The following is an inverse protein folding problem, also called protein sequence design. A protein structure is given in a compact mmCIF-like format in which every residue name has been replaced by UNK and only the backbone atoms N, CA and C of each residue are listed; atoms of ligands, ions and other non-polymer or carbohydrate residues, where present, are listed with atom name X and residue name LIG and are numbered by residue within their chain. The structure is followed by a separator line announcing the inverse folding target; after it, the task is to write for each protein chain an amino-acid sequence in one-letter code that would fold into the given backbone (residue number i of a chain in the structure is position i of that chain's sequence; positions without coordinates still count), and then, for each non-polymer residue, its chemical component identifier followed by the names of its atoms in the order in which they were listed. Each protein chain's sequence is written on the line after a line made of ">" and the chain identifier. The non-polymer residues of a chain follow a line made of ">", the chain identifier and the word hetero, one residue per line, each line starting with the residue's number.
data_IF_082237038409
#
_entry.id   IF_082237038409
#
_cell.length_a   1.000
_cell.length_b   1.000
_cell.length_c   1.000
_cell.angle_alpha   90.00
_cell.angle_beta   90.00
_cell.angle_gamma   90.00
#
_symmetry.space_group_name_H-M   'P 1'
#
loop_
_entity.id
_entity.type
_entity.pdbx_description
1 polymer ?
#
# COMPACT_ATOMS: atom_id res chain seq x y z
N UNK A 1 -56.45 62.75 44.97
CA UNK A 1 -56.55 61.46 45.14
C UNK A 1 -56.91 60.77 44.22
N UNK A 2 -57.92 61.39 43.28
CA UNK A 2 -58.21 60.23 41.69
C UNK A 2 -57.36 60.63 40.91
N UNK A 3 -56.65 61.98 40.61
CA UNK A 3 -55.65 62.29 39.78
C UNK A 3 -54.24 61.29 39.87
N UNK A 4 -54.05 61.63 41.10
CA UNK A 4 -52.80 60.35 41.72
C UNK A 4 -52.84 58.52 40.89
N UNK A 5 -54.58 58.33 41.40
CA UNK A 5 -54.87 56.95 41.07
C UNK A 5 -55.25 56.94 39.54
N UNK A 6 -55.13 57.68 38.61
CA UNK A 6 -55.48 58.16 37.35
C UNK A 6 -53.83 57.90 36.40
N UNK A 7 -53.18 58.73 36.94
CA UNK A 7 -51.36 58.37 36.88
C UNK A 7 -51.12 57.04 36.83
N UNK A 8 -51.08 56.51 38.29
CA UNK A 8 -51.11 55.23 38.63
C UNK A 8 -51.28 54.13 37.74
N UNK A 9 -52.46 54.18 37.06
CA UNK A 9 -53.11 53.28 36.34
C UNK A 9 -52.26 53.53 35.21
N UNK A 10 -52.03 54.37 34.79
CA UNK A 10 -51.74 54.88 33.31
C UNK A 10 -50.06 53.98 33.37
N UNK A 11 -49.27 54.31 34.05
CA UNK A 11 -47.89 54.26 33.96
C UNK A 11 -48.00 52.27 35.06
N UNK A 12 -49.07 51.99 35.03
CA UNK A 12 -49.20 50.19 35.66
C UNK A 12 -49.57 49.85 33.88
N UNK A 13 -50.22 50.15 33.06
CA UNK A 13 -51.18 50.06 31.87
C UNK A 13 -49.62 50.07 30.71
N UNK A 14 -48.47 51.01 30.80
CA UNK A 14 -47.49 50.99 29.97
C UNK A 14 -46.19 50.17 30.49
N UNK A 15 -46.39 50.09 31.64
CA UNK A 15 -45.20 48.46 31.97
C UNK A 15 -45.78 47.54 31.70
N UNK A 16 -47.14 46.97 32.05
CA UNK A 16 -47.40 45.62 31.28
C UNK A 16 -47.65 45.56 29.70
N UNK A 17 -47.57 46.48 29.20
CA UNK A 17 -47.53 46.25 27.52
C UNK A 17 -45.94 46.07 27.15
N UNK A 18 -44.92 47.35 28.30
CA UNK A 18 -43.32 47.04 28.30
C UNK A 18 -43.19 45.40 28.62
N UNK A 19 -43.75 44.84 29.46
CA UNK A 19 -43.50 43.27 30.10
C UNK A 19 -43.75 42.40 28.94
N UNK A 20 -45.38 42.64 28.59
CA UNK A 20 -45.66 41.82 27.84
C UNK A 20 -44.78 41.86 26.11
N UNK A 21 -44.45 42.90 26.07
CA UNK A 21 -43.16 42.78 24.68
C UNK A 21 -42.10 42.36 24.97
N UNK A 22 -41.54 42.16 26.35
CA UNK A 22 -40.16 41.94 26.64
C UNK A 22 -40.81 40.00 26.34
N UNK A 23 -41.69 39.67 27.04
CA UNK A 23 -42.16 38.40 27.10
C UNK A 23 -42.00 37.68 25.66
N UNK A 24 -42.96 38.55 24.76
CA UNK A 24 -42.87 38.32 23.45
C UNK A 24 -41.37 38.14 22.70
N UNK A 25 -40.65 39.15 22.71
CA UNK A 25 -39.46 38.86 22.59
C UNK A 25 -38.39 37.61 22.92
N UNK A 26 -38.76 37.35 23.98
CA UNK A 26 -37.88 36.38 24.75
C UNK A 26 -38.25 35.31 24.00
N UNK A 27 -39.83 34.62 23.93
CA UNK A 27 -40.62 33.79 23.43
C UNK A 27 -39.65 33.37 21.98
N UNK A 28 -39.77 34.60 21.24
CA UNK A 28 -39.10 34.53 19.55
C UNK A 28 -37.65 33.87 19.77
N UNK A 29 -36.89 34.70 20.48
CA UNK A 29 -35.51 34.70 21.02
C UNK A 29 -35.06 33.14 21.11
N UNK A 30 -35.81 32.28 21.73
CA UNK A 30 -35.78 31.09 22.09
C UNK A 30 -35.95 29.81 21.37
N UNK A 31 -37.11 30.64 20.75
CA UNK A 31 -38.04 29.64 19.37
C UNK A 31 -36.42 29.89 18.03
N UNK A 32 -35.99 30.64 17.72
CA UNK A 32 -35.16 30.89 16.95
C UNK A 32 -33.81 30.59 17.61
N UNK A 33 -33.55 30.37 19.07
CA UNK A 33 -31.91 30.18 19.23
C UNK A 33 -31.99 28.22 19.52
N UNK A 34 -33.74 27.91 19.88
CA UNK A 34 -33.52 26.66 19.74
C UNK A 34 -33.68 26.06 18.35
N UNK A 35 -33.67 26.54 17.16
CA UNK A 35 -33.88 26.19 15.69
C UNK A 35 -32.19 26.36 15.11
N UNK A 36 -31.30 26.85 15.84
CA UNK A 36 -30.36 27.33 15.34
C UNK A 36 -29.15 26.19 16.00
N UNK A 37 -29.63 25.81 17.60
CA UNK A 37 -29.08 24.81 18.02
C UNK A 37 -28.87 23.49 17.43
N UNK A 38 -30.35 22.97 16.98
CA UNK A 38 -30.65 21.89 16.14
C UNK A 38 -29.88 21.91 14.89
N UNK A 39 -30.20 23.20 14.07
CA UNK A 39 -29.23 22.97 12.83
C UNK A 39 -27.56 22.82 13.30
N UNK A 40 -27.18 23.71 14.35
CA UNK A 40 -25.45 22.93 14.30
C UNK A 40 -25.62 21.81 14.82
N UNK A 41 -26.40 21.40 15.61
CA UNK A 41 -26.53 19.54 16.37
C UNK A 41 -26.18 18.61 14.90
N UNK A 42 -26.72 19.08 13.60
CA UNK A 42 -26.95 18.27 12.22
C UNK A 42 -25.69 18.63 11.33
N UNK A 43 -25.12 19.48 12.13
CA UNK A 43 -24.13 19.64 11.45
C UNK A 43 -22.67 19.49 11.78
N UNK A 44 -22.50 19.37 13.06
CA UNK A 44 -21.98 18.49 14.03
C UNK A 44 -21.77 16.99 13.85
N UNK A 45 -22.88 16.51 13.54
CA UNK A 45 -23.34 14.48 13.88
C UNK A 45 -22.36 14.80 12.03
N UNK A 46 -23.00 15.45 11.18
CA UNK A 46 -22.51 15.11 10.07
C UNK A 46 -20.62 15.37 9.78
N UNK A 47 -19.98 16.17 10.66
CA UNK A 47 -18.71 16.18 10.61
C UNK A 47 -18.34 14.93 11.29
N UNK A 48 -18.81 14.46 12.51
CA UNK A 48 -17.93 13.47 13.11
C UNK A 48 -18.52 12.62 12.01
N UNK A 49 -19.41 12.12 11.32
CA UNK A 49 -19.49 10.69 10.59
C UNK A 49 -18.44 11.31 9.26
N UNK A 50 -18.24 12.05 8.72
CA UNK A 50 -17.44 12.38 7.47
C UNK A 50 -15.93 12.21 7.86
N UNK A 51 -15.65 12.55 9.32
CA UNK A 51 -13.83 12.22 9.72
C UNK A 51 -14.04 10.61 10.32
N UNK A 52 -15.06 10.03 10.66
CA UNK A 52 -14.87 8.94 10.92
C UNK A 52 -14.85 7.69 9.80
N UNK A 53 -15.54 7.87 8.70
CA UNK A 53 -15.68 7.98 6.78
C UNK A 53 -13.87 8.13 6.90
N UNK A 54 -13.50 9.50 6.60
CA UNK A 54 -11.59 9.57 6.59
C UNK A 54 -10.43 8.66 7.44
N UNK A 55 -11.15 8.59 8.73
CA UNK A 55 -10.41 7.57 9.24
C UNK A 55 -10.20 6.26 8.82
N UNK A 56 -11.54 5.86 7.97
CA UNK A 56 -11.55 4.59 7.49
C UNK A 56 -11.11 4.41 6.22
N UNK A 57 -11.27 5.21 5.77
CA UNK A 57 -10.66 5.04 4.13
C UNK A 57 -9.17 5.44 3.98
N UNK A 58 -8.39 6.28 5.00
CA UNK A 58 -7.33 6.35 5.30
C UNK A 58 -6.46 4.87 5.40
N UNK A 59 -7.22 3.78 6.58
CA UNK A 59 -7.11 2.34 7.22
C UNK A 59 -6.86 1.76 5.95
N UNK A 60 -8.19 1.87 4.92
CA UNK A 60 -8.02 0.81 4.10
C UNK A 60 -6.96 1.12 3.11
N UNK A 61 -7.26 2.20 2.60
CA UNK A 61 -6.04 2.72 1.34
C UNK A 61 -4.38 2.46 2.01
N UNK A 62 -4.40 2.16 3.48
CA UNK A 62 -3.12 1.99 3.76
C UNK A 62 -2.78 0.78 3.65
N UNK A 63 -3.77 -0.26 4.11
CA UNK A 63 -3.59 -1.70 3.45
C UNK A 63 -3.52 -2.03 2.35
N UNK A 64 -3.86 -1.93 1.59
CA UNK A 64 -4.22 -1.46 0.09
C UNK A 64 -2.78 -1.63 -0.43
N UNK A 65 -2.52 -0.43 -0.52
CA UNK A 65 -0.78 0.32 -0.96
C UNK A 65 0.21 -1.02 -0.19
N UNK A 66 -0.22 -1.80 0.75
CA UNK A 66 0.66 -2.38 1.65
C UNK A 66 0.96 -3.67 0.76
N UNK A 67 -0.40 -4.48 0.59
CA UNK A 67 -0.63 -5.25 -0.40
C UNK A 67 -0.30 -5.13 -2.00
N UNK A 68 -0.35 -4.16 -2.43
CA UNK A 68 0.43 -3.72 -3.96
C UNK A 68 1.91 -3.87 -4.21
N UNK A 69 2.33 -3.51 -2.82
CA UNK A 69 3.58 -3.24 -3.09
C UNK A 69 4.36 -4.53 -2.47
N UNK A 70 3.90 -5.26 -1.71
CA UNK A 70 4.18 -6.81 -1.46
C UNK A 70 4.08 -7.49 -2.88
N UNK A 71 3.03 -7.40 -3.57
CA UNK A 71 3.00 -8.01 -4.54
C UNK A 71 3.51 -7.81 -5.86
N UNK A 72 4.40 -6.05 -6.05
CA UNK A 72 5.29 -5.56 -7.11
C UNK A 72 6.42 -6.26 -6.48
N UNK A 73 6.87 -6.11 -5.49
CA UNK A 73 8.01 -6.66 -4.77
C UNK A 73 7.93 -7.83 -5.32
N UNK A 74 7.64 -8.76 -4.98
CA UNK A 74 7.10 -10.27 -5.74
C UNK A 74 7.61 -10.62 -6.87
N UNK A 75 6.94 -9.43 -7.67
CA UNK A 75 7.20 -9.30 -9.20
C UNK A 75 8.17 -9.58 -9.71
N UNK A 76 8.93 -8.18 -9.29
CA UNK A 76 10.35 -7.23 -9.18
C UNK A 76 11.73 -8.98 -9.15
N UNK A 77 10.93 -9.50 -8.23
CA UNK A 77 12.27 -10.82 -7.65
C UNK A 77 11.96 -12.25 -8.54
N UNK A 78 10.86 -12.00 -8.88
CA UNK A 78 10.58 -13.25 -9.96
C UNK A 78 11.15 -13.09 -11.26
N UNK A 79 10.80 -11.99 -11.74
CA UNK A 79 11.12 -11.32 -13.09
C UNK A 79 12.64 -11.28 -13.38
N UNK A 80 13.18 -10.93 -12.00
CA UNK A 80 15.11 -11.05 -12.00
C UNK A 80 15.41 -12.12 -11.89
N UNK A 81 14.59 -12.81 -11.00
CA UNK A 81 14.98 -13.92 -11.12
C UNK A 81 15.25 -14.36 -12.35
N UNK A 82 13.62 -14.82 -13.21
CA UNK A 82 13.53 -15.66 -14.36
C UNK A 82 14.59 -15.18 -15.69
N UNK A 83 14.77 -13.44 -15.41
CA UNK A 83 16.02 -12.71 -16.30
C UNK A 83 17.56 -13.66 -16.35
N UNK A 84 17.53 -13.60 -15.19
CA UNK A 84 19.28 -14.61 -14.83
C UNK A 84 19.41 -16.09 -14.91
N UNK A 85 18.38 -16.55 -15.22
CA UNK A 85 18.13 -17.96 -15.63
C UNK A 85 18.08 -17.91 -16.81
N UNK A 86 17.56 -17.01 -17.71
CA UNK A 86 17.47 -17.00 -19.24
C UNK A 86 18.63 -16.23 -19.86
N UNK A 87 19.41 -15.59 -19.24
CA UNK A 87 20.98 -15.06 -19.56
C UNK A 87 21.67 -16.33 -19.26
N UNK A 88 21.61 -17.51 -18.20
CA UNK A 88 22.56 -18.39 -18.22
C UNK A 88 22.39 -19.40 -19.17
N UNK A 89 21.30 -19.19 -19.33
CA UNK A 89 20.54 -20.72 -20.48
C UNK A 89 20.98 -20.13 -22.16
N UNK A 90 21.25 -18.72 -21.75
CA UNK A 90 22.05 -18.10 -23.17
C UNK A 90 23.22 -18.12 -23.48
N UNK A 91 24.06 -18.01 -22.32
CA UNK A 91 25.28 -17.80 -21.82
C UNK A 91 25.74 -19.22 -22.31
N UNK A 92 25.09 -20.43 -21.68
CA UNK A 92 25.33 -22.00 -22.41
C UNK A 92 25.10 -21.95 -23.49
N UNK A 93 24.32 -22.18 -24.33
CA UNK A 93 23.86 -22.30 -25.69
C UNK A 93 24.98 -21.40 -26.61
N UNK A 94 25.41 -20.12 -26.04
CA UNK A 94 26.73 -19.49 -26.72
C UNK A 94 27.74 -20.39 -26.58
N UNK A 95 28.28 -21.32 -25.66
CA UNK A 95 29.24 -22.40 -25.39
C UNK A 95 29.51 -23.12 -26.83
N UNK A 96 27.90 -23.69 -27.75
CA UNK A 96 28.03 -24.57 -28.10
C UNK A 96 27.67 -24.29 -30.19
N UNK A 97 27.06 -23.07 -29.84
CA UNK A 97 26.90 -22.60 -30.76
C UNK A 97 27.04 -21.33 -31.47
N UNK A 98 28.08 -20.26 -29.96
CA UNK A 98 28.25 -18.88 -31.10
C UNK A 98 29.87 -18.86 -30.00
N UNK A 99 30.63 -20.04 -29.46
CA UNK A 99 31.62 -19.86 -28.75
C UNK A 99 32.67 -18.43 -28.71
N UNK A 100 32.27 -18.12 -29.83
CA UNK A 100 33.11 -16.35 -29.35
C UNK A 100 32.42 -15.51 -28.39
N UNK A 101 31.23 -15.47 -28.44
CA UNK A 101 29.59 -14.92 -27.53
C UNK A 101 29.66 -15.51 -26.02
N UNK A 102 30.45 -16.73 -25.26
CA UNK A 102 30.47 -17.41 -24.44
C UNK A 102 31.59 -16.90 -23.48
N UNK A 103 30.53 -16.11 -22.36
CA UNK A 103 31.38 -15.92 -21.56
C UNK A 103 31.37 -17.01 -20.19
N UNK A 104 32.72 -17.24 -20.14
CA UNK A 104 33.35 -18.19 -19.12
C UNK A 104 32.40 -17.47 -17.35
N UNK A 105 31.67 -18.01 -16.82
CA UNK A 105 31.46 -17.52 -15.66
C UNK A 105 32.55 -17.37 -14.38
N UNK A 106 32.65 -16.49 -14.19
CA UNK A 106 33.92 -16.47 -12.69
C UNK A 106 33.66 -17.69 -12.03
N UNK A 107 34.61 -18.47 -11.93
CA UNK A 107 34.50 -19.41 -11.16
C UNK A 107 34.80 -18.84 -9.56
N UNK A 108 33.95 -19.37 -8.90
CA UNK A 108 34.24 -19.10 -7.48
C UNK A 108 35.76 -19.51 -7.27
N UNK A 109 35.95 -18.12 -6.78
CA UNK A 109 37.81 -18.53 -5.99
C UNK A 109 37.14 -19.08 -4.60
N UNK A 110 37.44 -20.54 -4.40
CA UNK A 110 37.09 -20.95 -3.17
C UNK A 110 38.10 -20.11 -1.92
N UNK A 111 36.80 -19.46 -1.31
CA UNK A 111 37.64 -18.79 0.08
C UNK A 111 39.34 -19.64 0.32
N UNK A 112 40.10 -18.89 0.97
CA UNK A 112 41.13 -19.51 1.64
C UNK A 112 41.01 -20.57 2.36
N UNK A 113 39.70 -20.61 3.25
CA UNK A 113 39.31 -21.23 4.42
C UNK A 113 38.86 -22.78 3.36
N UNK A 114 38.02 -22.64 2.45
CA UNK A 114 37.61 -24.20 1.40
C UNK A 114 38.46 -24.30 1.07
N UNK A 115 39.52 -23.89 0.76
CA UNK A 115 41.09 -24.17 0.12
C UNK A 115 41.69 -24.82 0.98
N UNK A 116 41.68 -24.81 2.29
CA UNK A 116 42.41 -25.63 3.03
C UNK A 116 41.76 -26.72 3.37
N UNK A 117 40.53 -26.89 3.76
CA UNK A 117 39.63 -27.87 4.02
C UNK A 117 39.55 -29.28 2.50
N UNK A 118 39.96 -28.65 1.20
CA UNK A 118 40.22 -29.40 0.02
C UNK A 118 41.28 -30.08 0.38
N UNK A 119 42.57 -29.58 0.70
CA UNK A 119 43.89 -30.02 1.15
C UNK A 119 43.91 -30.80 1.99
N UNK A 120 43.18 -30.51 3.07
CA UNK A 120 42.98 -31.90 4.21
C UNK A 120 42.18 -32.68 4.11
N UNK A 121 41.99 -33.23 2.58
CA UNK A 121 41.10 -34.81 2.24
C UNK A 121 39.56 -34.49 2.65
N UNK A 122 39.09 -32.95 2.97
CA UNK A 122 37.95 -32.79 2.77
C UNK A 122 36.97 -32.57 1.55
N UNK A 123 35.87 -33.39 1.35
CA UNK A 123 35.19 -32.84 0.40
C UNK A 123 34.90 -31.98 0.09
N UNK A 124 34.89 -30.82 -0.48
CA UNK A 124 34.72 -29.11 -1.03
C UNK A 124 32.87 -29.56 -0.45
N UNK A 125 32.22 -28.53 -0.28
CA UNK A 125 30.90 -28.18 -0.48
C UNK A 125 30.62 -28.50 -1.67
N UNK A 126 29.30 -29.42 -1.57
CA UNK A 126 29.04 -29.59 -2.88
C UNK A 126 28.16 -28.03 -3.81
N UNK A 127 29.39 -27.57 -4.69
CA UNK A 127 29.28 -26.29 -5.76
C UNK A 127 27.51 -26.36 -5.71
N UNK A 128 26.80 -25.31 -4.94
CA UNK A 128 25.50 -25.35 -5.62
C UNK A 128 25.38 -25.35 -6.94
N UNK A 129 24.44 -25.91 -7.97
CA UNK A 129 24.91 -25.97 -8.99
C UNK A 129 23.94 -24.53 -9.47
N UNK A 130 24.70 -23.49 -10.29
CA UNK A 130 24.14 -22.50 -10.60
C UNK A 130 23.21 -22.92 -11.08
N UNK A 131 21.89 -22.14 -10.68
CA UNK A 131 20.49 -22.81 -10.76
C UNK A 131 19.51 -22.82 -9.66
N UNK A 132 19.99 -22.97 -8.37
CA UNK A 132 19.27 -22.34 -7.09
C UNK A 132 18.80 -21.45 -6.55
N UNK A 133 17.82 -20.32 -7.03
CA UNK A 133 16.94 -19.24 -6.90
C UNK A 133 17.13 -19.65 -5.22
N UNK A 134 17.65 -18.86 -4.56
CA UNK A 134 17.82 -18.73 -2.85
C UNK A 134 16.60 -17.63 -2.94
N UNK A 135 15.87 -18.48 -2.08
CA UNK A 135 14.28 -18.22 -1.26
C UNK A 135 12.91 -18.75 -2.28
N UNK A 136 13.01 -19.06 -3.28
CA UNK A 136 11.85 -19.86 -4.28
C UNK A 136 11.60 -20.98 -4.11
N UNK A 137 12.30 -22.08 -3.41
CA UNK A 137 11.96 -23.77 -3.13
C UNK A 137 11.91 -24.54 -4.67
N UNK A 138 12.24 -23.73 -5.53
CA UNK A 138 12.01 -24.53 -7.11
C UNK A 138 13.87 -24.83 -7.51
N UNK A 139 13.53 -26.28 -7.03
CA UNK A 139 14.44 -27.35 -6.88
C UNK A 139 14.61 -28.67 -8.36
N UNK A 140 15.21 -27.61 -9.42
CA UNK A 140 15.15 -28.60 -10.68
C UNK A 140 15.88 -29.36 -10.74
N UNK A 141 15.41 -30.68 -10.75
CA UNK A 141 15.63 -31.83 -11.38
C UNK A 141 16.79 -32.91 -10.34
N UNK A 142 16.34 -32.96 -9.82
CA UNK A 142 16.97 -34.05 -8.89
C UNK A 142 16.75 -35.79 -9.17
N UNK A 143 15.45 -35.84 -9.51
CA UNK A 143 14.29 -37.36 -9.45
C UNK A 143 14.61 -38.00 -10.72
N UNK A 144 15.87 -38.55 -11.28
CA UNK A 144 15.70 -39.56 -12.28
C UNK A 144 17.03 -40.49 -11.47
N UNK A 145 17.07 -40.53 -10.40
CA UNK A 145 17.73 -41.90 -10.12
C UNK A 145 17.23 -42.83 -9.56
N UNK A 146 16.27 -43.86 -10.43
CA UNK A 146 15.46 -44.98 -9.92
C UNK A 146 14.89 -45.69 -11.19
N UNK A 147 16.17 -46.01 -11.85
CA UNK A 147 15.99 -48.19 -11.93
C UNK A 147 17.28 -48.09 -11.48
N UNK A 148 16.88 -49.05 -10.37
CA UNK A 148 18.02 -50.18 -9.73
C UNK A 148 18.53 -51.28 -10.02
N UNK A 149 19.88 -51.35 -9.91
CA UNK A 149 20.82 -52.57 -10.28
C UNK A 149 20.21 -54.18 -10.71
N UNK A 150 20.74 -54.40 -11.63
CA UNK A 150 20.96 -55.49 -12.18
C UNK A 150 22.34 -56.12 -12.03
N UNK A 151 23.60 -56.77 -11.02
CA UNK A 151 24.72 -56.67 -11.86
C UNK A 151 25.23 -57.86 -12.54
N UNK A 152 25.93 -57.25 -13.61
CA UNK A 152 26.73 -58.17 -14.27
C UNK A 152 28.21 -57.87 -14.02
N UNK A 153 28.85 -59.16 -13.66
CA UNK A 153 30.58 -59.15 -13.46
C UNK A 153 31.05 -59.37 -14.75
N UNK A 154 32.14 -58.59 -14.89
CA UNK A 154 33.35 -58.97 -15.74
C UNK A 154 34.14 -57.71 -16.38
N UNK A 155 35.53 -57.76 -15.89
CA UNK A 155 36.44 -57.08 -16.19
C UNK A 155 36.96 -56.81 -17.91
N UNK A 156 36.63 -56.00 -18.65
CA UNK A 156 36.84 -55.76 -19.81
C UNK A 156 37.58 -54.25 -19.97
N UNK A 157 39.27 -53.89 -19.89
CA UNK A 157 39.49 -52.86 -20.44
C UNK A 157 38.71 -52.36 -21.57
N UNK A 158 37.98 -50.67 -21.41
CA UNK A 158 37.21 -49.95 -22.07
C UNK A 158 38.15 -49.72 -22.94
N UNK A 159 38.43 -50.22 -24.16
CA UNK A 159 39.36 -49.58 -25.66
C UNK A 159 39.04 -48.32 -25.76
N UNK A 160 40.46 -47.88 -26.68
CA UNK A 160 40.31 -46.08 -26.63
C UNK A 160 38.50 -45.76 -27.25
N UNK A 161 38.42 -44.50 -26.47
CA UNK A 161 36.96 -44.20 -26.65
C UNK A 161 36.45 -44.16 -28.24
N UNK A 162 35.03 -45.04 -29.11
CA UNK A 162 34.64 -45.11 -30.31
C UNK A 162 34.77 -43.87 -30.18
N UNK A 163 35.17 -43.69 -31.52
CA UNK A 163 35.22 -42.08 -31.93
C UNK A 163 33.97 -41.37 -32.14
N UNK A 164 33.97 -39.92 -31.21
CA UNK A 164 33.10 -39.34 -30.90
C UNK A 164 32.11 -39.30 -31.80
N UNK A 165 30.68 -39.29 -31.69
CA UNK A 165 29.53 -38.82 -32.43
C UNK A 165 30.46 -37.99 -33.20
N UNK A 166 29.89 -37.81 -34.38
CA UNK A 166 30.60 -37.30 -35.60
C UNK A 166 30.18 -35.40 -34.98
N UNK A 167 31.28 -34.02 -35.12
CA UNK A 167 30.98 -32.99 -35.96
C UNK A 167 29.10 -33.13 -35.80
N UNK A 168 28.84 -32.20 -34.39
CA UNK A 168 27.05 -31.81 -34.73
C UNK A 168 27.33 -30.42 -35.18
N UNK A 169 28.22 -30.76 -37.43
CA UNK A 169 27.84 -30.04 -37.68
C UNK A 169 26.21 -28.76 -38.54
N UNK A 170 26.25 -27.93 -37.46
CA UNK A 170 25.70 -26.82 -37.93
C UNK A 170 24.38 -26.78 -38.38
N UNK A 171 23.15 -27.12 -38.04
CA UNK A 171 22.29 -26.24 -38.23
C UNK A 171 22.30 -24.72 -37.56
N UNK A 172 23.24 -24.42 -37.91
CA UNK A 172 23.31 -22.44 -37.74
C UNK A 172 22.01 -21.69 -37.48
N UNK A 173 21.22 -21.96 -38.44
CA UNK A 173 20.05 -21.06 -38.86
C UNK A 173 19.17 -21.25 -38.13
N UNK A 174 19.14 -22.60 -37.57
CA UNK A 174 17.57 -23.07 -36.45
C UNK A 174 18.16 -22.60 -34.97
N UNK A 175 18.60 -22.59 -34.39
CA UNK A 175 19.93 -22.38 -33.04
C UNK A 175 20.03 -20.69 -33.07
N UNK A 176 20.00 -20.11 -34.23
CA UNK A 176 19.80 -18.70 -33.63
C UNK A 176 18.63 -18.41 -33.53
N UNK A 177 17.43 -19.15 -33.87
CA UNK A 177 15.82 -18.40 -33.60
C UNK A 177 15.74 -18.86 -32.68
N UNK A 178 16.20 -19.80 -32.08
CA UNK A 178 16.26 -19.70 -30.34
C UNK A 178 16.91 -18.96 -29.14
N UNK A 179 18.09 -18.39 -29.60
CA UNK A 179 19.09 -17.78 -28.80
C UNK A 179 18.07 -15.99 -28.93
N UNK A 180 17.23 -16.00 -30.13
CA UNK A 180 16.67 -14.81 -30.47
C UNK A 180 15.49 -14.80 -29.73
N UNK A 181 14.40 -15.90 -29.97
CA UNK A 181 13.57 -16.49 -28.26
C UNK A 181 13.83 -15.91 -27.14
N UNK A 182 14.83 -16.05 -26.51
CA UNK A 182 15.61 -16.07 -25.31
C UNK A 182 16.01 -14.61 -24.93
N UNK A 183 16.14 -14.24 -26.17
CA UNK A 183 16.32 -12.26 -26.04
C UNK A 183 15.40 -11.61 -26.30
N UNK A 184 14.16 -12.06 -26.97
CA UNK A 184 12.56 -11.91 -27.10
C UNK A 184 12.08 -11.60 -25.28
N UNK A 185 12.16 -12.80 -24.98
CA UNK A 185 11.79 -13.30 -23.16
C UNK A 185 12.52 -12.43 -22.31
N UNK A 186 14.07 -12.42 -22.36
CA UNK A 186 14.71 -11.23 -21.65
C UNK A 186 13.87 -9.91 -21.42
N UNK A 187 13.69 -9.46 -22.60
CA UNK A 187 13.08 -8.25 -23.40
C UNK A 187 11.89 -7.84 -22.75
N UNK A 188 11.25 -8.76 -22.34
CA UNK A 188 10.13 -8.92 -22.50
C UNK A 188 9.91 -8.46 -20.89
N UNK A 189 11.33 -9.81 -19.65
CA UNK A 189 10.80 -9.40 -18.96
C UNK A 189 11.10 -7.89 -18.50
N UNK A 190 12.29 -7.70 -18.69
CA UNK A 190 13.17 -5.94 -18.80
C UNK A 190 11.95 -5.12 -18.51
N UNK A 191 10.93 -5.24 -19.67
CA UNK A 191 9.56 -4.28 -19.84
C UNK A 191 8.85 -4.61 -18.67
N UNK A 192 8.92 -5.88 -18.52
CA UNK A 192 7.81 -6.11 -17.39
C UNK A 192 8.07 -5.10 -16.25
N UNK A 193 9.29 -5.39 -15.64
CA UNK A 193 9.97 -4.86 -14.73
C UNK A 193 10.09 -3.25 -14.64
N UNK A 194 10.29 -2.75 -15.77
CA UNK A 194 10.38 -1.19 -16.35
C UNK A 194 8.66 -0.86 -15.95
N UNK A 195 7.81 -1.61 -16.45
CA UNK A 195 6.07 -1.22 -16.23
C UNK A 195 6.02 -0.93 -15.05
N UNK A 196 6.12 -2.29 -13.93
CA UNK A 196 6.01 -2.26 -12.88
C UNK A 196 6.62 -1.26 -11.84
N UNK A 197 8.00 -1.15 -12.02
CA UNK A 197 8.65 0.01 -11.54
C UNK A 197 7.73 1.73 -11.81
N UNK A 198 7.74 1.94 -12.92
CA UNK A 198 6.87 2.83 -13.47
C UNK A 198 5.58 3.13 -12.66
N UNK A 199 4.50 1.75 -12.32
CA UNK A 199 3.39 1.94 -12.13
C UNK A 199 3.52 1.71 -10.31
N UNK A 200 4.35 1.43 -10.13
CA UNK A 200 4.67 1.21 -8.37
C UNK A 200 5.32 3.06 -8.05
N UNK A 201 5.58 3.49 -8.88
CA UNK A 201 6.44 4.86 -8.53
C UNK A 201 4.88 5.77 -8.44
N UNK A 202 4.11 5.69 -9.56
CA UNK A 202 2.89 6.63 -9.77
C UNK A 202 2.13 6.20 -9.00
N UNK A 203 1.77 4.88 -8.14
CA UNK A 203 1.06 4.67 -7.32
C UNK A 203 1.30 5.12 -5.49
N UNK A 204 2.92 5.27 -5.60
CA UNK A 204 3.43 5.57 -4.40
C UNK A 204 2.93 7.28 -4.14
N UNK A 205 3.24 7.58 -5.24
CA UNK A 205 3.15 9.11 -5.06
C UNK A 205 1.63 9.49 -5.45
N UNK A 206 0.31 9.09 -5.77
CA UNK A 206 -0.81 9.27 -5.61
C UNK A 206 -1.12 8.54 -4.32
N UNK A 207 -0.62 7.64 -3.50
CA UNK A 207 -0.86 7.94 -2.33
C UNK A 207 -0.29 8.66 -1.37
N UNK A 208 0.77 9.19 -1.30
CA UNK A 208 1.47 9.92 -0.56
C UNK A 208 0.55 11.87 -0.61
N UNK A 209 0.10 12.07 -1.99
CA UNK A 209 -0.56 13.29 -2.28
C UNK A 209 -1.95 12.83 -1.39
N UNK A 210 -2.89 11.76 -1.69
CA UNK A 210 -3.95 11.57 -0.98
C UNK A 210 -4.19 11.09 0.56
N UNK A 211 -2.81 11.28 0.97
CA UNK A 211 -2.65 10.98 2.46
C UNK A 211 -2.53 12.33 2.73
N UNK A 212 -1.68 13.30 2.31
CA UNK A 212 -1.68 14.49 2.47
C UNK A 212 -2.79 15.78 2.68
N UNK A 213 -3.43 15.09 1.58
CA UNK A 213 -4.75 15.38 1.35
C UNK A 213 -5.93 15.32 2.70
N UNK A 214 -6.09 13.88 3.04
CA UNK A 214 -6.71 13.56 4.09
C UNK A 214 -6.45 14.34 5.35
N UNK A 215 -4.87 14.04 5.55
CA UNK A 215 -4.50 15.24 6.93
C UNK A 215 -4.61 16.22 6.78
N UNK A 216 -5.34 17.13 5.88
CA UNK A 216 -5.01 18.46 5.56
C UNK A 216 -7.39 19.04 6.00
N UNK A 217 -7.74 17.83 5.39
CA UNK A 217 -9.00 17.70 5.47
C UNK A 217 -9.48 17.19 6.90
N UNK A 218 -8.71 16.27 7.55
CA UNK A 218 -8.87 15.73 9.05
C UNK A 218 -8.78 17.04 9.53
N UNK A 219 -7.72 17.73 9.78
CA UNK A 219 -7.37 18.88 10.24
C UNK A 219 -8.82 19.73 10.77
N UNK A 220 -8.84 20.26 9.32
CA UNK A 220 -9.83 21.04 8.46
C UNK A 220 -11.34 21.65 9.55
N UNK A 221 -11.78 20.16 9.27
CA UNK A 221 -12.94 18.89 10.12
C UNK A 221 -12.88 18.97 11.59
N UNK A 222 -11.72 18.52 11.80
CA UNK A 222 -11.25 19.29 13.54
C UNK A 222 -11.48 20.24 13.88
N UNK A 223 -11.41 21.00 13.26
CA UNK A 223 -11.49 22.58 13.74
C UNK A 223 -12.35 23.15 13.27
N UNK A 224 -13.33 23.07 12.39
CA UNK A 224 -14.48 23.22 12.58
C UNK A 224 -16.16 22.45 13.05
N UNK A 225 -15.37 21.45 13.37
CA UNK A 225 -16.35 20.60 14.75
C UNK A 225 -15.61 21.33 16.43
N UNK A 226 -14.86 21.73 16.46
CA UNK A 226 -14.39 22.47 17.63
C UNK A 226 -15.41 24.16 17.44
N UNK A 227 -15.19 24.37 16.75
CA UNK A 227 -16.21 25.99 16.27
C UNK A 227 -17.25 25.43 16.53
N UNK A 228 -18.48 24.55 15.62
CA UNK A 228 -19.45 24.30 16.00
C UNK A 228 -19.83 24.47 17.17
N UNK A 229 -19.09 23.03 17.87
CA UNK A 229 -19.28 22.86 18.77
C UNK A 229 -18.99 23.94 19.95
N UNK A 230 -18.09 24.98 20.12
CA UNK A 230 -17.97 26.40 20.66
C UNK A 230 -19.38 27.49 20.65
N UNK A 231 -19.66 27.16 19.11
CA UNK A 231 -21.07 28.06 18.67
C UNK A 231 -22.38 27.73 19.30
N UNK A 232 -22.46 26.29 19.10
CA UNK A 232 -23.29 25.66 19.89
C UNK A 232 -23.88 25.97 21.16
N UNK A 233 -23.13 25.75 22.35
CA UNK A 233 -22.69 26.25 23.41
C UNK A 233 -22.96 27.57 24.11
N UNK A 234 -22.23 28.24 23.17
CA UNK A 234 -22.68 30.01 22.93
C UNK A 234 -24.31 29.86 23.09
N UNK A 235 -24.97 29.41 21.87
CA UNK A 235 -25.99 29.70 21.78
C UNK A 235 -27.03 29.05 23.01
N UNK A 236 -26.72 28.13 23.39
CA UNK A 236 -27.07 26.96 23.77
C UNK A 236 -27.49 28.31 25.64
N UNK A 237 -26.12 28.51 25.95
CA UNK A 237 -26.51 29.56 27.05
C UNK A 237 -27.08 30.98 26.84
N UNK A 238 -27.13 31.38 25.41
CA UNK A 238 -27.80 32.86 25.15
C UNK A 238 -29.75 32.22 25.32
N UNK A 239 -30.04 30.92 24.67
CA UNK A 239 -31.21 30.56 25.06
C UNK A 239 -31.53 30.65 26.44
N UNK A 240 -31.05 29.69 27.27
CA UNK A 240 -30.98 29.74 28.66
C UNK A 240 -30.85 31.33 29.43
N UNK A 241 -30.49 32.24 28.60
CA UNK A 241 -30.66 33.60 29.53
C UNK A 241 -31.86 34.24 29.16
N UNK A 242 -32.59 34.01 28.08
CA UNK A 242 -33.37 34.28 27.44
C UNK A 242 -34.90 33.50 28.40
N UNK A 243 -34.61 31.91 28.71
CA UNK A 243 -36.12 31.34 29.67
C UNK A 243 -35.76 32.30 30.92
N UNK A 244 -34.49 32.72 31.23
CA UNK A 244 -34.23 33.22 32.87
C UNK A 244 -35.22 34.65 32.94
N UNK A 245 -34.65 35.55 31.68
CA UNK A 245 -35.38 36.54 32.00
C UNK A 245 -36.97 36.40 31.27
N UNK A 246 -37.39 35.09 30.55
CA UNK A 246 -38.84 34.98 30.35
C UNK A 246 -39.16 34.97 31.81
N UNK A 247 -39.17 34.01 32.57
CA UNK A 247 -39.64 33.34 33.17
C UNK A 247 -39.47 34.74 34.61
N UNK A 248 -38.55 35.93 34.55
CA UNK A 248 -38.69 37.13 35.50
C UNK A 248 -40.09 38.18 34.84
N UNK A 249 -40.08 38.40 33.47
CA UNK A 249 -40.92 38.75 33.04
C UNK A 249 -42.28 38.45 33.37
N UNK A 250 -42.87 37.44 33.32
CA UNK A 250 -44.01 36.78 33.91
C UNK A 250 -43.83 36.45 35.12
N UNK A 251 -43.50 36.68 36.15
CA UNK A 251 -43.71 37.25 37.94
C UNK A 251 -43.90 38.65 38.09
N UNK A 252 -43.41 39.62 37.19
CA UNK A 252 -43.75 40.92 37.70
C UNK A 252 -45.08 41.06 36.99
#
# INVERSE_FOLDING_TARGET
>A
KKEYCGVQLDISDDTKKELEQKVSDAEANIEAGQDGIKSLEEEIETLQVGIKALDKAVAEATEDRKEEHEAFTELIAHNSAAKELLEYAKNRLNKFYNPKLYKVAAKQELTSEERVAVNMGGTPPATEAPGGIAGTGIAVLAQISAHSHHKIPHREDPGPPPATYGEFSSKGQENTGVISMLNMLIKDLDKEVTEGETSEKDAQQDYEASMQDCAEKRSADSKALAGQTSAKADLEASVEAHKEGHAMNQKE
#
